data_IF_830478415280
#
_entry.id   IF_830478415280
#
_cell.length_a   1.000
_cell.length_b   1.000
_cell.length_c   1.000
_cell.angle_alpha   90.00
_cell.angle_beta   90.00
_cell.angle_gamma   90.00
#
_symmetry.space_group_name_H-M   'P 1'
#
loop_
_entity.id
_entity.type
_entity.pdbx_description
1 polymer ?
#
# COMPACT_ATOMS: atom_id res chain seq x y z
N UNK A 1 44.40 8.18 49.65
CA UNK A 1 44.83 8.45 48.49
C UNK A 1 43.42 7.21 47.83
N UNK A 2 42.18 7.56 47.44
CA UNK A 2 41.13 6.83 47.15
C UNK A 2 41.01 7.01 45.79
N UNK A 3 41.26 5.60 45.12
CA UNK A 3 41.01 5.83 43.42
C UNK A 3 39.74 5.66 43.31
N UNK A 4 38.65 6.46 42.79
CA UNK A 4 37.92 6.95 41.67
C UNK A 4 37.81 5.85 40.22
N UNK A 5 38.16 4.61 40.23
CA UNK A 5 37.61 4.21 38.78
C UNK A 5 35.81 4.38 38.77
N UNK A 6 35.80 5.45 37.43
CA UNK A 6 34.90 5.82 37.26
C UNK A 6 33.50 4.90 36.45
N UNK A 7 32.31 4.16 37.09
CA UNK A 7 31.92 3.51 36.00
C UNK A 7 30.99 4.39 35.06
N UNK A 8 31.52 3.92 33.86
CA UNK A 8 30.89 4.38 32.39
C UNK A 8 29.55 4.10 32.39
N UNK A 9 28.68 4.65 32.98
CA UNK A 9 27.02 4.29 32.18
C UNK A 9 27.13 4.51 30.52
N UNK A 10 27.21 3.35 30.29
CA UNK A 10 26.47 2.89 28.85
C UNK A 10 25.29 3.88 28.35
N UNK A 11 24.77 4.98 28.26
CA UNK A 11 23.87 5.76 27.96
C UNK A 11 23.06 4.69 27.23
N UNK A 12 21.86 4.05 27.79
CA UNK A 12 21.00 3.26 26.77
C UNK A 12 20.30 4.50 25.88
N UNK A 13 20.55 4.27 24.42
CA UNK A 13 20.10 5.04 23.63
C UNK A 13 18.23 5.04 24.06
N UNK A 14 17.81 6.67 23.70
CA UNK A 14 16.32 6.62 24.59
C UNK A 14 15.60 6.17 23.20
N UNK A 15 14.87 4.80 24.15
CA UNK A 15 13.75 3.84 22.56
C UNK A 15 13.13 4.89 22.15
N UNK A 16 12.87 5.53 21.13
CA UNK A 16 12.39 6.79 20.02
C UNK A 16 11.09 6.22 20.16
N UNK A 17 10.18 6.06 21.15
CA UNK A 17 8.40 5.40 20.59
C UNK A 17 8.01 6.20 19.49
N UNK A 18 7.41 5.38 18.62
CA UNK A 18 6.92 6.09 17.50
C UNK A 18 5.54 6.73 17.30
N UNK A 19 6.29 7.95 17.22
CA UNK A 19 5.63 9.57 17.13
C UNK A 19 4.44 9.77 16.19
N UNK A 20 5.11 8.87 15.16
CA UNK A 20 4.07 8.99 13.94
C UNK A 20 3.76 7.82 13.25
N UNK A 21 2.74 7.65 12.38
CA UNK A 21 2.44 6.25 11.59
C UNK A 21 3.72 5.61 10.76
N UNK A 22 3.66 4.30 10.78
CA UNK A 22 4.23 3.73 10.30
C UNK A 22 3.92 3.36 9.01
N UNK A 23 3.94 3.83 7.66
CA UNK A 23 4.13 3.78 6.22
C UNK A 23 4.72 3.20 5.42
N UNK A 24 4.57 1.53 5.25
CA UNK A 24 4.84 0.58 4.21
C UNK A 24 4.05 0.59 3.15
N UNK A 25 5.26 0.54 2.21
CA UNK A 25 4.56 0.56 0.78
C UNK A 25 5.32 -0.78 0.14
N UNK A 26 4.32 -1.39 -0.44
CA UNK A 26 4.60 -2.64 -1.00
C UNK A 26 4.32 -2.66 -2.66
N UNK A 27 5.67 -2.57 -3.26
CA UNK A 27 5.80 -2.43 -4.68
C UNK A 27 6.42 -3.82 -5.70
N UNK A 28 6.35 -3.89 -6.73
CA UNK A 28 6.87 -4.83 -7.23
C UNK A 28 5.89 -4.99 -8.56
N UNK A 29 6.35 -6.48 -8.95
CA UNK A 29 5.73 -6.85 -10.35
C UNK A 29 4.25 -7.22 -10.60
N UNK A 30 3.55 -6.68 -11.53
CA UNK A 30 2.19 -7.73 -11.96
C UNK A 30 2.06 -8.96 -11.38
N UNK A 31 1.36 -9.86 -10.71
CA UNK A 31 1.83 -11.52 -10.86
C UNK A 31 2.63 -11.95 -9.17
N UNK A 32 3.01 -10.80 -8.73
CA UNK A 32 3.74 -11.33 -7.52
C UNK A 32 2.96 -11.45 -6.41
N UNK A 33 1.93 -11.38 -6.54
CA UNK A 33 0.92 -11.72 -5.27
C UNK A 33 0.84 -10.45 -4.07
N UNK A 34 1.24 -9.52 -4.63
CA UNK A 34 1.13 -8.24 -3.39
C UNK A 34 0.05 -7.88 -3.13
N UNK A 35 -1.43 -8.00 -3.41
CA UNK A 35 -2.86 -8.03 -3.01
C UNK A 35 -3.67 -9.15 -2.39
N UNK A 36 -2.76 -10.16 -2.84
CA UNK A 36 -2.88 -11.59 -1.87
C UNK A 36 -2.36 -11.59 -0.20
N UNK A 37 -0.95 -11.23 -0.30
CA UNK A 37 -0.07 -10.88 0.92
C UNK A 37 -0.74 -10.10 1.70
N UNK A 38 -1.38 -8.72 1.02
CA UNK A 38 -1.74 -7.61 1.76
C UNK A 38 -2.90 -7.52 2.75
N UNK A 39 -3.85 -8.33 2.06
CA UNK A 39 -5.12 -8.84 2.58
C UNK A 39 -4.64 -9.96 3.32
N UNK A 40 -4.43 -10.58 3.75
CA UNK A 40 -3.95 -11.35 4.88
C UNK A 40 -3.16 -11.05 5.81
N UNK A 41 -2.02 -9.87 5.73
CA UNK A 41 -1.39 -8.98 6.93
C UNK A 41 -2.90 -8.82 7.48
N UNK A 42 -3.62 -7.83 6.82
CA UNK A 42 -4.23 -7.14 6.99
C UNK A 42 -5.54 -7.82 8.12
N UNK A 43 -5.74 -8.60 7.58
CA UNK A 43 -6.71 -9.98 8.45
C UNK A 43 -5.93 -10.56 9.39
N UNK A 44 -4.33 -10.74 9.47
CA UNK A 44 -3.68 -11.15 10.91
C UNK A 44 -3.11 -10.27 11.40
N UNK A 45 -2.88 -9.34 11.04
CA UNK A 45 -2.70 -8.11 12.09
C UNK A 45 -4.01 -7.35 12.66
N UNK A 46 -4.95 -7.63 12.74
CA UNK A 46 -6.40 -7.06 13.32
C UNK A 46 -6.45 -6.07 13.56
N UNK A 47 -6.21 -4.85 12.89
CA UNK A 47 -6.82 -3.69 12.92
C UNK A 47 -5.29 -3.11 13.16
N UNK A 48 -4.34 -3.55 13.42
CA UNK A 48 -3.40 -2.51 13.91
C UNK A 48 -2.55 -2.01 12.62
N UNK A 49 -3.26 -2.49 11.72
CA UNK A 49 -2.62 -2.33 10.00
C UNK A 49 -4.13 -1.53 8.92
N UNK A 50 -3.95 -0.58 8.48
CA UNK A 50 -4.79 -0.38 7.61
C UNK A 50 -4.34 -0.54 5.98
N UNK A 51 -4.76 -1.43 4.77
CA UNK A 51 -4.86 -1.71 4.07
C UNK A 51 -5.13 -0.36 2.96
N UNK A 52 -3.98 0.35 2.24
CA UNK A 52 -4.23 1.66 1.55
C UNK A 52 -4.22 0.57 0.16
N UNK A 53 -5.38 0.15 -0.74
CA UNK A 53 -5.59 -0.31 -1.89
C UNK A 53 -4.75 0.93 -2.39
N UNK A 54 -4.44 0.28 -4.24
CA UNK A 54 -4.05 0.82 -5.18
C UNK A 54 -4.77 2.23 -5.55
N UNK A 55 -4.66 3.09 -5.94
CA UNK A 55 -5.25 4.16 -6.14
C UNK A 55 -5.48 4.03 -7.50
N UNK A 56 -6.99 3.47 -7.72
CA UNK A 56 -7.74 3.59 -9.05
C UNK A 56 -8.63 4.68 -9.04
N UNK A 57 -9.18 5.01 -10.27
CA UNK A 57 -9.61 6.12 -10.35
C UNK A 57 -11.40 5.38 -10.03
N UNK A 58 -12.14 6.25 -9.79
CA UNK A 58 -13.89 5.34 -9.67
C UNK A 58 -13.90 4.73 -10.69
N UNK A 59 -14.86 3.47 -10.21
CA UNK A 59 -15.64 2.59 -10.94
C UNK A 59 -16.53 3.76 -11.55
N UNK A 60 -16.62 3.76 -13.34
CA UNK A 60 -17.68 4.52 -13.77
C UNK A 60 -17.93 6.20 -13.76
N UNK A 61 -16.56 6.72 -12.89
CA UNK A 61 -15.96 7.92 -13.03
C UNK A 61 -15.40 8.53 -14.49
N UNK A 62 -16.42 9.72 -15.14
CA UNK A 62 -16.01 10.52 -16.20
C UNK A 62 -14.84 10.54 -16.20
N UNK A 63 -13.65 10.09 -15.43
CA UNK A 63 -12.33 10.31 -15.51
C UNK A 63 -11.63 8.83 -16.04
N UNK A 64 -12.37 7.36 -15.81
CA UNK A 64 -12.30 6.32 -16.72
C UNK A 64 -12.25 6.24 -18.33
N UNK A 65 -12.72 7.47 -18.74
CA UNK A 65 -13.15 7.70 -20.03
C UNK A 65 -11.61 8.19 -20.71
N UNK A 66 -10.82 9.35 -20.02
CA UNK A 66 -9.75 10.16 -20.72
C UNK A 66 -8.64 9.58 -20.78
N UNK A 67 -7.57 10.04 -21.72
CA UNK A 67 -6.68 9.97 -22.17
C UNK A 67 -5.53 9.44 -21.02
N UNK A 68 -4.73 8.33 -21.61
CA UNK A 68 -3.87 8.12 -20.13
C UNK A 68 -2.76 8.89 -19.65
N UNK A 69 -2.57 10.02 -21.03
CA UNK A 69 -1.63 11.36 -20.25
C UNK A 69 -2.72 12.15 -19.06
N UNK A 70 -3.60 12.26 -19.28
CA UNK A 70 -4.75 12.99 -18.65
C UNK A 70 -5.00 11.96 -16.90
N UNK A 71 -5.22 11.09 -17.07
CA UNK A 71 -5.43 10.11 -16.25
C UNK A 71 -4.04 10.08 -15.42
N UNK A 72 -2.84 10.12 -16.26
CA UNK A 72 -1.15 10.26 -15.22
C UNK A 72 -1.82 11.89 -14.24
N UNK A 73 -1.99 12.62 -14.64
CA UNK A 73 -1.80 13.51 -13.67
C UNK A 73 -2.69 13.52 -12.48
N UNK A 74 -3.88 12.85 -12.80
CA UNK A 74 -5.07 12.73 -11.98
C UNK A 74 -4.06 11.86 -10.93
N UNK A 75 -3.48 10.48 -11.37
CA UNK A 75 -2.39 9.26 -10.50
C UNK A 75 -1.80 10.00 -9.40
N UNK A 76 -1.20 11.64 -9.95
CA UNK A 76 -0.10 12.34 -9.35
C UNK A 76 -1.19 13.37 -8.75
N UNK A 77 -1.91 13.54 -8.45
CA UNK A 77 -2.37 14.30 -7.36
C UNK A 77 -2.81 13.91 -6.56
N UNK A 78 -3.66 13.27 -6.91
CA UNK A 78 -4.71 12.13 -5.66
C UNK A 78 -2.98 10.95 -4.91
N UNK A 79 -2.12 11.60 -5.19
CA UNK A 79 -0.66 10.66 -4.46
C UNK A 79 -0.41 11.68 -3.69
N UNK A 80 0.12 12.74 -3.68
CA UNK A 80 0.17 14.62 -3.20
C UNK A 80 -1.43 14.23 -1.79
N UNK A 81 -2.08 14.30 -2.58
CA UNK A 81 -3.63 14.48 -1.63
C UNK A 81 -3.25 13.31 -0.75
N UNK A 82 -3.36 12.05 -1.28
CA UNK A 82 -2.98 11.22 -0.22
C UNK A 82 -1.53 11.28 0.64
N UNK A 83 -0.69 11.59 0.53
CA UNK A 83 0.50 11.65 1.38
C UNK A 83 0.19 12.67 2.74
N UNK A 84 -0.33 14.20 1.85
CA UNK A 84 -0.46 15.11 3.00
C UNK A 84 -1.55 14.46 3.85
N UNK A 85 -2.86 13.76 3.84
CA UNK A 85 -3.75 13.30 4.52
C UNK A 85 -3.18 12.78 5.52
N UNK A 86 -1.93 12.00 5.28
CA UNK A 86 -1.58 10.56 5.69
C UNK A 86 0.05 11.27 7.02
N UNK A 87 0.45 12.84 6.05
CA UNK A 87 1.02 14.00 7.19
C UNK A 87 -0.13 14.25 8.12
N UNK A 88 -1.29 14.73 8.07
CA UNK A 88 -2.34 15.51 8.67
C UNK A 88 -2.70 14.71 9.64
N UNK A 89 -2.69 13.03 9.52
CA UNK A 89 -3.32 12.03 10.05
C UNK A 89 -1.88 11.78 11.29
N UNK A 90 -1.46 11.81 11.98
CA UNK A 90 -0.60 11.36 13.01
C UNK A 90 -1.32 10.43 13.93
N UNK A 91 -1.03 8.85 14.09
CA UNK A 91 -0.94 8.25 15.14
C UNK A 91 -0.49 7.37 15.49
N UNK A 92 -0.01 7.47 16.58
CA UNK A 92 1.50 6.40 17.27
C UNK A 92 0.29 4.92 17.26
N UNK A 93 1.29 4.44 16.78
CA UNK A 93 1.12 2.63 17.40
C UNK A 93 0.47 2.40 15.57
N UNK A 94 -0.29 3.06 14.22
CA UNK A 94 -0.45 2.83 13.61
C UNK A 94 0.55 2.34 12.23
N UNK A 95 -0.13 1.39 11.69
CA UNK A 95 0.29 1.05 10.36
C UNK A 95 0.08 0.79 9.38
N UNK A 96 0.14 1.68 8.07
CA UNK A 96 -0.45 1.87 6.95
C UNK A 96 0.61 0.50 6.27
N UNK A 97 -0.30 -0.05 5.47
CA UNK A 97 0.07 -0.93 4.39
C UNK A 97 -0.10 -0.17 2.81
N UNK A 98 0.27 0.39 2.14
CA UNK A 98 -0.07 0.81 0.66
C UNK A 98 0.06 -0.72 -0.08
N UNK A 99 -0.75 -0.74 -1.22
CA UNK A 99 -0.96 -1.53 -2.42
C UNK A 99 -0.12 -0.60 -3.49
N UNK A 100 1.12 -0.54 -3.96
CA UNK A 100 1.96 0.21 -4.33
C UNK A 100 1.91 2.39 -3.81
N UNK A 101 2.92 2.94 -4.35
CA UNK A 101 2.84 4.03 -4.27
C UNK A 101 3.19 5.30 -5.79
N UNK A 102 3.55 5.90 -5.99
CA UNK A 102 3.75 6.85 -7.09
C UNK A 102 5.40 6.22 -7.84
N UNK A 103 5.96 5.05 -7.04
CA UNK A 103 7.18 4.38 -8.20
C UNK A 103 6.50 3.46 -8.99
N UNK A 104 5.69 2.51 -8.51
CA UNK A 104 4.57 2.12 -9.63
C UNK A 104 4.42 2.99 -11.22
N UNK A 105 4.45 4.32 -11.37
CA UNK A 105 3.87 4.80 -12.28
C UNK A 105 5.42 5.33 -12.29
N UNK A 106 6.58 5.59 -12.01
CA UNK A 106 7.18 5.79 -12.12
C UNK A 106 8.55 4.45 -13.20
N UNK A 107 7.94 3.33 -12.72
CA UNK A 107 8.35 2.09 -12.73
C UNK A 107 7.65 2.17 -14.71
N UNK A 108 6.17 2.76 -14.88
CA UNK A 108 5.34 2.48 -15.85
C UNK A 108 6.09 3.25 -16.94
N UNK A 109 6.07 4.31 -16.59
CA UNK A 109 7.31 5.16 -17.28
C UNK A 109 8.47 5.03 -18.33
N UNK A 110 9.19 4.26 -17.09
CA UNK A 110 10.71 3.79 -17.57
C UNK A 110 10.67 2.55 -18.39
N UNK A 111 9.58 1.74 -18.23
CA UNK A 111 9.27 0.45 -19.42
C UNK A 111 8.45 0.47 -20.16
N UNK A 112 7.87 1.85 -20.57
CA UNK A 112 7.29 2.43 -21.89
C UNK A 112 8.45 3.25 -22.56
N UNK A 113 9.30 3.86 -21.95
CA UNK A 113 10.59 4.66 -22.73
C UNK A 113 11.43 3.58 -23.09
N UNK A 114 12.00 2.50 -22.03
CA UNK A 114 12.45 1.37 -22.83
C UNK A 114 11.96 0.58 -24.03
N UNK A 115 10.50 0.51 -24.26
CA UNK A 115 10.05 -0.48 -24.60
C UNK A 115 9.79 0.48 -26.41
N UNK A 116 9.16 1.71 -26.40
CA UNK A 116 9.39 2.43 -27.26
C UNK A 116 10.21 3.59 -27.75
N UNK A 117 11.48 3.84 -27.07
CA UNK A 117 12.41 4.91 -27.38
C UNK A 117 11.71 5.90 -26.74
N UNK A 118 11.64 6.19 -26.26
CA UNK A 118 10.55 7.90 -25.92
C UNK A 118 11.51 8.40 -24.03
N UNK A 119 11.05 9.25 -24.16
CA UNK A 119 11.99 9.75 -22.66
C UNK A 119 10.78 10.79 -22.00
N UNK A 120 10.42 10.07 -21.18
CA UNK A 120 9.19 10.76 -19.78
C UNK A 120 9.61 9.95 -18.96
N UNK A 121 10.40 9.45 -18.52
CA UNK A 121 10.62 8.93 -17.43
C UNK A 121 11.43 9.83 -16.63
N UNK A 122 12.81 10.72 -17.39
CA UNK A 122 13.30 11.52 -16.64
C UNK A 122 12.91 13.12 -16.09
N UNK A 123 11.49 13.50 -17.50
CA UNK A 123 10.86 14.43 -16.66
C UNK A 123 10.38 14.17 -15.31
N UNK A 124 9.17 13.26 -15.11
CA UNK A 124 8.65 12.70 -14.05
C UNK A 124 9.37 12.19 -12.98
N UNK A 125 10.34 11.82 -13.17
CA UNK A 125 11.35 11.67 -12.05
C UNK A 125 11.97 12.70 -11.22
N UNK A 126 12.06 14.36 -11.94
CA UNK A 126 12.88 15.22 -11.62
C UNK A 126 11.07 16.02 -10.95
N UNK A 127 9.83 15.73 -11.04
CA UNK A 127 8.68 15.80 -10.74
C UNK A 127 8.45 15.48 -9.41
N UNK A 128 9.20 13.95 -9.35
CA UNK A 128 8.34 13.12 -7.98
C UNK A 128 9.51 13.93 -6.73
N UNK A 129 11.01 14.19 -7.23
CA UNK A 129 12.21 14.72 -6.48
C UNK A 129 11.56 15.71 -6.02
N UNK A 130 10.86 16.41 -6.21
CA UNK A 130 10.08 18.07 -6.34
C UNK A 130 8.67 17.81 -5.02
N UNK A 131 7.52 16.62 -5.51
CA UNK A 131 6.52 16.55 -5.14
C UNK A 131 6.78 15.85 -4.01
N UNK A 132 7.75 14.33 -3.37
CA UNK A 132 7.37 13.46 -2.77
C UNK A 132 9.05 12.87 -2.59
N UNK A 133 9.81 14.11 -2.03
CA UNK A 133 11.43 13.80 -1.31
C UNK A 133 11.16 13.90 0.09
N UNK A 134 10.26 14.79 0.62
CA UNK A 134 9.76 14.74 2.00
C UNK A 134 8.56 13.92 2.37
N UNK A 135 8.67 12.63 1.62
CA UNK A 135 7.70 11.75 1.98
C UNK A 135 8.37 10.69 2.82
N UNK A 136 8.52 10.84 3.91
CA UNK A 136 8.69 9.81 5.11
C UNK A 136 8.23 8.14 4.36
N UNK A 137 8.89 7.27 4.15
CA UNK A 137 8.23 5.66 4.18
C UNK A 137 9.12 4.90 5.02
N UNK A 138 8.68 4.25 5.93
CA UNK A 138 9.53 3.71 6.59
C UNK A 138 9.77 1.90 6.32
N UNK A 139 9.72 1.83 5.17
CA UNK A 139 9.71 0.64 5.10
C UNK A 139 9.34 0.56 3.10
N UNK A 140 10.29 0.41 2.24
CA UNK A 140 9.69 -0.15 1.06
C UNK A 140 10.36 -1.71 0.51
N UNK A 141 9.00 -3.10 0.39
CA UNK A 141 9.01 -4.30 0.17
C UNK A 141 8.75 -4.13 -1.06
N UNK A 142 10.04 -4.70 -2.04
CA UNK A 142 9.54 -5.43 -3.51
C UNK A 142 9.44 -6.54 -3.71
N UNK A 143 8.39 -7.06 -3.92
CA UNK A 143 7.77 -8.33 -4.21
C UNK A 143 8.62 -8.59 -5.81
N UNK A 144 9.30 -9.45 -5.56
CA UNK A 144 10.08 -9.56 -6.67
C UNK A 144 9.44 -11.29 -7.32
N UNK A 145 9.43 -11.34 -8.52
CA UNK A 145 9.29 -12.40 -9.23
C UNK A 145 9.78 -12.05 -10.76
N UNK A 146 10.41 -13.32 -11.58
CA UNK A 146 10.32 -13.32 -12.96
C UNK A 146 9.26 -12.42 -13.72
N UNK A 147 9.86 -12.19 -14.65
CA UNK A 147 8.36 -11.45 -15.62
C UNK A 147 7.73 -12.95 -16.16
N UNK A 148 8.27 -13.78 -16.33
CA UNK A 148 7.38 -15.40 -17.12
C UNK A 148 6.75 -15.78 -16.16
N UNK A 149 7.07 -16.09 -14.78
CA UNK A 149 6.10 -16.48 -13.95
C UNK A 149 4.97 -15.78 -13.38
N UNK A 150 5.10 -14.65 -13.34
CA UNK A 150 4.71 -13.26 -13.12
C UNK A 150 3.04 -13.13 -14.25
N UNK A 151 3.58 -13.19 -15.55
CA UNK A 151 2.40 -13.85 -16.53
C UNK A 151 2.12 -14.33 -16.69
N UNK A 152 2.36 -15.95 -15.99
CA UNK A 152 1.92 -17.47 -15.54
C UNK A 152 1.08 -17.43 -14.76
N UNK A 153 1.53 -16.49 -13.55
CA UNK A 153 0.33 -16.36 -12.47
C UNK A 153 -1.01 -15.92 -12.82
N UNK A 154 -0.80 -14.95 -13.63
CA UNK A 154 -2.12 -14.10 -14.36
C UNK A 154 -2.72 -15.01 -15.06
N UNK A 155 -2.12 -15.56 -16.16
CA UNK A 155 -2.90 -16.80 -17.04
C UNK A 155 -3.20 -17.73 -16.42
N UNK A 156 -2.87 -18.00 -15.22
CA UNK A 156 -3.87 -19.34 -14.84
C UNK A 156 -5.03 -18.96 -13.68
N UNK A 157 -4.84 -17.38 -13.24
CA UNK A 157 -6.51 -16.78 -12.98
C UNK A 157 -7.39 -16.73 -13.87
N UNK A 158 -7.04 -16.85 -15.43
CA UNK A 158 -7.94 -16.04 -16.35
C UNK A 158 -8.23 -14.20 -15.83
N UNK A 159 -6.77 -14.05 -15.58
CA UNK A 159 -6.56 -12.47 -16.02
C UNK A 159 -6.61 -12.01 -17.52
N UNK A 160 -7.77 -11.11 -18.23
CA UNK A 160 -7.23 -10.40 -19.23
C UNK A 160 -6.29 -9.55 -19.13
N UNK A 161 -5.10 -9.91 -19.89
CA UNK A 161 -4.05 -8.67 -19.99
C UNK A 161 -4.10 -7.90 -20.92
N UNK A 162 -4.29 -6.73 -20.63
CA UNK A 162 -4.39 -5.94 -21.97
C UNK A 162 -2.55 -5.15 -22.08
N UNK A 163 -2.02 -5.16 -23.49
CA UNK A 163 -0.70 -4.37 -23.87
C UNK A 163 -0.98 -3.21 -22.84
N UNK A 164 0.15 -2.62 -21.90
CA UNK A 164 1.75 -3.10 -22.22
C UNK A 164 2.14 -3.94 -21.28
N UNK A 165 0.89 -4.52 -20.45
CA UNK A 165 1.23 -5.68 -19.33
C UNK A 165 1.22 -6.99 -19.43
N UNK A 166 0.71 -7.20 -20.92
CA UNK A 166 1.29 -8.45 -21.27
C UNK A 166 2.63 -9.09 -22.03
N UNK A 167 3.27 -7.78 -22.94
CA UNK A 167 4.59 -7.62 -22.99
C UNK A 167 5.64 -8.41 -21.75
N UNK A 168 6.23 -9.13 -22.29
CA UNK A 168 7.39 -9.78 -21.51
C UNK A 168 8.51 -8.66 -21.94
N UNK A 169 9.31 -8.02 -22.51
CA UNK A 169 10.20 -6.87 -22.87
C UNK A 169 9.94 -5.16 -21.69
N UNK A 170 8.49 -5.50 -21.93
CA UNK A 170 8.06 -4.17 -21.33
C UNK A 170 8.18 -4.85 -19.23
N UNK A 171 7.59 -5.70 -19.24
CA UNK A 171 7.41 -6.19 -17.78
C UNK A 171 9.16 -6.77 -17.04
N UNK A 172 9.99 -6.97 -18.09
CA UNK A 172 11.42 -7.04 -17.88
C UNK A 172 12.40 -5.25 -17.52
N UNK A 173 11.61 -4.50 -18.22
CA UNK A 173 11.87 -2.97 -17.94
C UNK A 173 11.00 -2.61 -16.58
N UNK A 174 10.21 -3.09 -16.43
CA UNK A 174 9.64 -2.77 -14.96
C UNK A 174 10.59 -3.35 -13.61
N UNK A 175 10.83 -4.40 -13.88
CA UNK A 175 12.06 -5.06 -13.17
C UNK A 175 13.38 -4.63 -12.59
N UNK A 176 13.62 -3.96 -13.90
CA UNK A 176 14.76 -3.27 -14.17
C UNK A 176 15.10 -2.15 -13.10
N UNK A 177 13.88 -1.25 -13.73
CA UNK A 177 13.48 -0.27 -12.74
C UNK A 177 13.68 -0.24 -10.97
N UNK A 178 13.00 -1.62 -10.74
CA UNK A 178 12.61 -2.06 -8.87
C UNK A 178 13.90 -2.33 -8.25
N UNK A 179 15.13 -2.91 -9.51
CA UNK A 179 16.24 -3.48 -9.12
C UNK A 179 17.15 -2.72 -9.49
N UNK A 180 17.25 -1.66 -10.42
CA UNK A 180 18.36 -0.79 -10.50
C UNK A 180 18.23 0.85 -10.66
N UNK A 181 16.93 1.25 -11.03
CA UNK A 181 16.54 3.00 -11.14
C UNK A 181 16.27 3.11 -9.38
N UNK A 182 14.80 2.02 -8.73
CA UNK A 182 14.24 2.06 -7.32
C UNK A 182 15.58 2.66 -6.31
N UNK A 183 16.58 2.26 -6.24
CA UNK A 183 17.65 2.21 -4.93
C UNK A 183 18.50 3.50 -5.17
N UNK A 184 18.60 4.16 -6.43
CA UNK A 184 18.74 5.68 -6.68
C UNK A 184 17.91 6.82 -7.01
N UNK A 185 16.45 6.67 -6.75
CA UNK A 185 15.96 7.47 -6.34
C UNK A 185 15.24 7.42 -4.95
N UNK A 186 15.29 6.89 -4.19
CA UNK A 186 14.86 7.07 -3.02
C UNK A 186 16.12 6.57 -1.96
N UNK A 187 16.05 7.06 -0.68
CA UNK A 187 16.62 6.77 0.63
C UNK A 187 16.08 5.90 1.77
N UNK A 188 15.20 5.51 1.08
CA UNK A 188 14.40 4.62 2.24
C UNK A 188 14.79 2.95 1.80
N UNK A 189 14.26 2.22 3.08
CA UNK A 189 14.57 0.84 3.27
C UNK A 189 13.73 0.41 2.48
N UNK A 190 14.53 -0.31 1.77
CA UNK A 190 14.00 -0.99 0.51
C UNK A 190 14.38 -2.93 0.83
N UNK A 191 13.06 -3.52 1.06
CA UNK A 191 13.82 -4.90 1.35
C UNK A 191 13.21 -5.56 -0.08
N UNK A 192 13.85 -5.98 -0.86
CA UNK A 192 13.49 -7.15 -2.32
C UNK A 192 13.11 -8.82 -1.09
N UNK A 193 12.23 -8.91 -1.66
CA UNK A 193 11.34 -9.82 -1.21
C UNK A 193 11.21 -11.06 -2.12
N UNK A 194 11.47 -12.61 -2.45
CA UNK A 194 11.46 -13.09 -3.25
C UNK A 194 10.62 -13.97 -3.34
N UNK A 195 9.24 -13.81 -4.41
CA UNK A 195 7.60 -14.75 -3.85
C UNK A 195 7.75 -15.94 -4.62
N UNK A 196 8.76 -16.45 -4.90
CA UNK A 196 8.84 -18.21 -5.42
C UNK A 196 8.57 -18.95 -4.45
N UNK A 197 8.82 -18.54 -3.09
CA UNK A 197 8.47 -19.02 -1.67
C UNK A 197 6.68 -19.49 -1.39
N UNK A 198 6.43 -20.21 -1.02
CA UNK A 198 5.08 -20.82 -0.37
C UNK A 198 4.35 -19.25 0.50
N UNK A 199 3.16 -19.08 0.13
CA UNK A 199 2.37 -18.12 0.53
C UNK A 199 2.31 -18.13 2.12
N UNK A 200 2.69 -18.91 2.56
CA UNK A 200 2.61 -19.30 4.09
C UNK A 200 4.34 -19.23 4.71
N UNK A 201 4.91 -18.88 4.13
CA UNK A 201 6.50 -18.75 4.51
C UNK A 201 6.74 -16.97 4.21
N UNK A 202 5.89 -16.54 3.01
CA UNK A 202 5.76 -15.23 2.61
C UNK A 202 5.40 -14.15 3.50
N UNK A 203 4.31 -14.69 4.27
CA UNK A 203 2.98 -14.01 5.33
C UNK A 203 3.55 -13.66 6.44
N UNK A 204 4.15 -14.94 7.15
CA UNK A 204 4.95 -14.82 8.20
C UNK A 204 6.80 -14.01 8.15
N UNK A 205 7.41 -14.14 6.69
CA UNK A 205 7.94 -12.87 6.73
C UNK A 205 7.99 -11.69 6.78
N UNK A 206 6.59 -11.07 6.11
CA UNK A 206 6.08 -9.86 6.05
C UNK A 206 5.84 -9.61 7.29
N UNK A 207 4.69 -10.75 8.10
CA UNK A 207 4.64 -10.73 9.49
C UNK A 207 5.48 -10.38 10.73
N UNK A 208 6.68 -10.90 10.88
CA UNK A 208 7.84 -10.41 11.31
C UNK A 208 7.91 -9.21 11.00
N UNK A 209 8.28 -8.85 9.95
CA UNK A 209 9.22 -7.35 9.53
C UNK A 209 7.87 -6.41 10.27
N UNK A 210 6.35 -6.14 10.01
CA UNK A 210 5.80 -5.28 9.94
C UNK A 210 5.67 -5.27 11.89
N UNK A 211 6.06 -6.54 12.38
CA UNK A 211 5.58 -6.22 13.88
C UNK A 211 7.16 -5.56 14.44
N UNK A 212 8.78 -6.12 14.04
CA UNK A 212 9.40 -5.44 14.09
C UNK A 212 9.67 -3.96 13.78
N UNK A 213 8.86 -3.23 12.64
CA UNK A 213 8.82 -2.14 12.76
C UNK A 213 8.03 -1.06 13.19
N UNK A 214 6.87 -1.93 14.20
CA UNK A 214 6.10 -1.53 15.25
C UNK A 214 6.70 -1.49 16.59
N UNK A 215 8.02 -2.60 16.86
CA UNK A 215 8.47 -2.39 17.92
C UNK A 215 8.46 -3.63 18.75
N UNK A 216 6.77 -4.01 18.20
CA UNK A 216 6.18 -5.22 19.31
C UNK A 216 6.68 -6.53 18.86
N UNK A 217 7.38 -7.08 20.34
CA UNK A 217 7.85 -8.55 20.62
C UNK A 217 6.70 -9.11 21.02
N UNK A 218 5.89 -10.03 20.23
CA UNK A 218 4.61 -10.77 20.33
C UNK A 218 3.50 -10.45 21.38
N UNK A 219 3.09 -9.30 21.72
CA UNK A 219 1.81 -9.33 22.19
C UNK A 219 0.72 -8.27 21.50
N UNK A 220 -0.16 -9.17 21.07
CA UNK A 220 -1.58 -9.11 20.42
C UNK A 220 -2.24 -8.44 21.99
N UNK A 221 -2.62 -6.87 21.86
CA UNK A 221 -3.89 -6.34 22.01
C UNK A 221 -4.28 -4.70 21.92
N UNK A 222 -4.99 -4.31 21.57
CA UNK A 222 -6.81 -4.84 20.73
C UNK A 222 -7.31 -3.84 20.63
N UNK A 223 -8.43 -3.57 19.78
CA UNK A 223 -9.57 -4.55 19.72
C UNK A 223 -9.90 -4.90 18.06
N UNK A 224 -10.50 -6.26 17.96
CA UNK A 224 -11.08 -6.32 16.62
C UNK A 224 -12.66 -6.81 17.18
N UNK A 225 -13.72 -6.03 15.55
CA UNK A 225 -15.00 -6.47 15.63
C UNK A 225 -14.70 -7.42 14.23
N UNK A 226 -15.11 -8.40 14.03
CA UNK A 226 -15.71 -8.69 12.85
C UNK A 226 -17.01 -8.23 12.51
N UNK A 227 -17.31 -8.39 10.93
CA UNK A 227 -17.74 -8.00 10.24
C UNK A 227 -19.25 -8.94 10.46
N UNK A 228 -20.47 -8.21 10.77
CA UNK A 228 -21.80 -9.34 10.96
C UNK A 228 -21.62 -9.96 9.49
N UNK A 229 -22.88 -10.55 9.84
CA UNK A 229 -23.50 -11.61 8.36
C UNK A 229 -24.25 -10.46 7.65
N UNK A 230 -25.21 -9.43 8.02
CA UNK A 230 -25.87 -8.74 7.13
C UNK A 230 -24.63 -7.94 6.31
N UNK A 231 -23.74 -7.40 6.92
CA UNK A 231 -22.62 -6.45 5.97
C UNK A 231 -21.67 -7.17 5.18
N UNK A 232 -21.40 -8.47 5.33
CA UNK A 232 -20.73 -9.85 4.74
C UNK A 232 -22.08 -9.64 3.25
N UNK A 233 -23.31 -10.11 3.72
CA UNK A 233 -24.21 -10.44 2.68
C UNK A 233 -24.66 -9.01 1.45
N UNK A 234 -24.67 -7.93 2.46
CA UNK A 234 -24.70 -6.68 1.19
C UNK A 234 -23.41 -6.08 0.31
N UNK A 235 -22.13 -6.36 0.68
CA UNK A 235 -21.28 -6.36 0.14
C UNK A 235 -20.76 -7.27 -0.62
N UNK A 236 -21.36 -8.17 -0.32
CA UNK A 236 -21.05 -9.87 -1.58
C UNK A 236 -21.94 -9.50 -2.38
N UNK A 237 -23.33 -9.20 -2.28
CA UNK A 237 -24.44 -9.17 -3.34
C UNK A 237 -23.67 -7.51 -4.08
N UNK A 238 -23.13 -6.69 -3.75
CA UNK A 238 -23.07 -5.66 -4.41
C UNK A 238 -21.94 -5.78 -5.43
N UNK A 239 -20.93 -6.84 -4.91
CA UNK A 239 -19.68 -6.75 -5.60
C UNK A 239 -20.35 -8.15 -7.12
N UNK A 240 -20.65 -9.12 -6.58
CA UNK A 240 -21.58 -9.57 -7.53
C UNK A 240 -22.53 -8.94 -8.83
N UNK A 241 -23.43 -8.29 -8.28
CA UNK A 241 -24.30 -7.35 -9.16
C UNK A 241 -23.29 -6.38 -10.09
N UNK A 242 -22.47 -5.74 -9.61
CA UNK A 242 -21.40 -4.74 -10.88
C UNK A 242 -20.38 -5.70 -11.03
N UNK A 243 -20.20 -7.02 -11.32
CA UNK A 243 -19.21 -7.99 -12.06
C UNK A 243 -17.74 -7.62 -11.67
N UNK A 244 -17.64 -7.20 -10.11
CA UNK A 244 -17.23 -7.05 -9.18
C UNK A 244 -16.25 -8.45 -8.79
N UNK A 245 -15.95 -9.46 -9.78
CA UNK A 245 -15.45 -10.91 -9.82
C UNK A 245 -16.32 -11.65 -9.37
N UNK A 246 -14.95 -12.70 -8.32
CA UNK A 246 -16.18 -13.96 -8.01
C UNK A 246 -14.99 -14.21 -6.99
N UNK A 247 -15.67 -15.09 -6.13
CA UNK A 247 -14.63 -15.91 -4.56
C UNK A 247 -13.45 -15.70 -4.17
N UNK A 248 -12.62 -14.65 -4.53
CA UNK A 248 -11.33 -14.46 -3.66
C UNK A 248 -11.63 -12.98 -2.90
N UNK A 249 -12.87 -12.49 -3.11
CA UNK A 249 -13.31 -11.19 -2.25
C UNK A 249 -12.73 -11.34 -0.62
N UNK A 250 -11.76 -10.43 0.10
CA UNK A 250 -11.58 -10.72 1.54
C UNK A 250 -12.50 -9.62 1.91
N UNK A 251 -13.11 -9.64 2.69
CA UNK A 251 -13.91 -8.72 4.10
C UNK A 251 -12.88 -8.56 5.12
N UNK A 252 -12.40 -7.38 5.11
CA UNK A 252 -11.24 -7.08 6.86
C UNK A 252 -12.03 -5.56 7.53
N UNK A 253 -11.67 -5.30 8.53
CA UNK A 253 -12.31 -4.07 9.16
C UNK A 253 -11.04 -3.26 9.01
N UNK A 254 -11.51 -1.61 8.58
CA UNK A 254 -10.88 -0.89 8.70
C UNK A 254 -11.18 0.23 9.79
N UNK A 255 -10.40 0.03 10.89
CA UNK A 255 -10.48 1.04 11.92
C UNK A 255 -11.95 1.20 12.21
N UNK A 256 -13.02 0.09 12.42
CA UNK A 256 -13.99 -0.46 12.29
C UNK A 256 -15.44 -0.21 11.35
N UNK A 257 -14.80 0.21 10.11
CA UNK A 257 -15.63 0.12 9.21
C UNK A 257 -15.24 -1.29 8.40
N UNK A 258 -16.29 -1.97 8.09
CA UNK A 258 -16.50 -3.42 7.10
C UNK A 258 -16.00 -2.59 5.54
N UNK A 259 -14.60 -3.33 5.13
CA UNK A 259 -14.02 -2.87 4.11
C UNK A 259 -13.59 -4.37 3.25
N UNK A 260 -14.33 -4.46 2.22
CA UNK A 260 -14.25 -5.39 0.87
C UNK A 260 -13.35 -4.82 0.76
N UNK A 261 -12.02 -5.57 -0.21
CA UNK A 261 -11.02 -5.58 -0.65
C UNK A 261 -11.19 -6.40 -1.72
N UNK A 262 -11.20 -6.30 -3.28
CA UNK A 262 -11.65 -6.69 -4.61
C UNK A 262 -10.34 -6.57 -5.41
N UNK A 263 -9.68 -7.02 -5.97
CA UNK A 263 -8.62 -7.10 -6.61
C UNK A 263 -7.84 -6.05 -6.11
N UNK A 264 -8.26 -4.31 -7.23
CA UNK A 264 -7.69 -3.52 -6.78
C UNK A 264 -8.39 -2.32 -6.45
N UNK A 265 -9.61 -2.46 -5.97
CA UNK A 265 -10.50 -1.33 -5.96
C UNK A 265 -11.06 -2.12 -4.25
N UNK A 266 -11.31 -1.37 -3.18
CA UNK A 266 -11.72 -1.51 -1.53
C UNK A 266 -12.78 -1.01 -2.06
N UNK A 267 -14.09 -1.63 -1.24
CA UNK A 267 -15.46 -0.94 -1.36
C UNK A 267 -15.72 -1.13 0.43
N UNK A 268 -16.64 -0.56 0.73
CA UNK A 268 -17.10 0.15 2.41
C UNK A 268 -18.38 0.66 2.50
N UNK A 269 -19.15 0.05 3.45
CA UNK A 269 -20.42 0.59 3.86
C UNK A 269 -20.58 2.22 4.72
N UNK A 270 -21.23 2.83 3.68
CA UNK A 270 -21.14 4.51 4.38
C UNK A 270 -23.07 3.85 4.32
N UNK A 271 -23.51 3.86 5.52
CA UNK A 271 -25.15 4.35 5.70
C UNK A 271 -25.63 3.11 5.65
N UNK A 272 -24.97 1.73 5.30
CA UNK A 272 -25.16 0.53 5.08
C UNK A 272 -25.45 0.29 3.46
N UNK A 273 -25.06 1.32 2.60
CA UNK A 273 -24.73 1.43 1.22
C UNK A 273 -23.38 1.54 1.20
N UNK A 274 -23.04 0.29 -0.10
CA UNK A 274 -21.84 -0.08 -0.78
C UNK A 274 -21.37 1.44 -1.12
N UNK A 275 -19.76 1.85 -1.31
CA UNK A 275 -19.30 3.12 -1.65
C UNK A 275 -18.15 2.28 -1.90
N UNK A 276 -16.68 3.22 -3.07
CA UNK A 276 -15.34 3.16 -3.10
C UNK A 276 -15.20 4.10 -2.66
N UNK A 277 -13.40 2.99 -1.68
CA UNK A 277 -12.90 3.57 -0.39
C UNK A 277 -12.16 4.39 -1.46
N UNK A 278 -11.82 6.36 -1.16
CA UNK A 278 -11.25 7.32 -1.41
C UNK A 278 -10.96 8.05 -0.98
N UNK A 279 -10.29 8.65 -0.95
CA UNK A 279 -9.13 9.73 0.01
C UNK A 279 -10.42 10.56 1.09
N UNK A 280 -11.45 10.81 0.33
CA UNK A 280 -12.28 11.12 1.69
C UNK A 280 -13.28 10.44 2.69
N UNK A 281 -13.09 9.28 2.10
CA UNK A 281 -13.71 8.03 3.16
C UNK A 281 -12.72 7.86 4.00
N UNK A 282 -11.23 7.82 3.59
CA UNK A 282 -10.12 7.95 4.62
C UNK A 282 -9.75 9.26 5.62
N UNK A 283 -10.07 10.13 5.31
CA UNK A 283 -10.19 11.08 5.84
C UNK A 283 -11.58 11.21 7.07
N UNK A 284 -12.90 10.74 6.65
CA UNK A 284 -13.95 10.53 7.58
C UNK A 284 -13.70 9.34 8.39
N UNK A 285 -12.81 8.39 8.38
CA UNK A 285 -12.36 7.41 9.26
C UNK A 285 -10.97 7.66 10.05
N UNK A 286 -10.20 8.45 9.82
CA UNK A 286 -9.46 8.89 10.34
C UNK A 286 -9.90 9.83 11.39
N UNK A 287 -10.43 10.69 11.06
CA UNK A 287 -11.42 11.70 11.93
C UNK A 287 -12.59 10.76 12.98
N UNK A 288 -13.16 10.17 12.89
CA UNK A 288 -13.82 9.25 13.21
C UNK A 288 -13.15 8.32 14.97
N UNK A 289 -12.32 7.83 14.11
CA UNK A 289 -11.57 6.74 15.31
C UNK A 289 -10.68 7.88 16.43
N UNK A 290 -10.14 8.62 16.52
CA UNK A 290 -9.74 9.95 17.22
C UNK A 290 -10.31 11.06 16.57
N UNK A 291 -11.56 11.24 17.19
CA UNK A 291 -11.94 12.98 16.73
C UNK A 291 -10.84 14.10 17.47
N UNK A 292 -10.47 14.46 16.76
CA UNK A 292 -9.28 15.46 16.55
C UNK A 292 -9.74 15.95 17.95
N UNK A 293 -9.28 16.28 19.11
CA UNK A 293 -9.59 17.53 19.85
C UNK A 293 -9.20 18.77 19.51
N UNK A 294 -10.22 19.37 18.97
CA UNK A 294 -10.35 20.51 18.65
C UNK A 294 -10.03 21.66 19.82
N UNK A 295 -8.69 22.31 19.99
CA UNK A 295 -8.73 22.99 21.03
C UNK A 295 -8.75 24.11 20.39
N UNK A 296 -10.26 24.21 21.51
CA UNK A 296 -11.52 25.88 21.59
C UNK A 296 -10.27 26.40 22.36
N UNK A 297 -9.60 26.93 21.51
CA UNK A 297 -9.39 28.22 21.73
C UNK A 297 -10.69 29.97 22.12
N UNK A 298 -10.62 29.56 23.26
CA UNK A 298 -11.66 30.80 23.49
C UNK A 298 -10.68 32.27 23.33
#
# INVERSE_FOLDING_TARGET
MINSNLFVFARSSPEKLPSENIIIVFEGMPGAGKTSILSALAEELEGRCILLSEMNLEPYSSEMTLPSKEKKDIYHNLWIERMELLKAHKHSGLCLLLDRSYFSNLAYLYALDSLNGTSHYPLYRQEFERSFSDNQLDAIFVLDVSPEIGLKRRHLRGDEIPWPWSSLPFLKAIRQFYNEELPQITHEKIKYINTNKEISNLKNEFRNEICNLLGERNNPSSHHTAPDNEQLIILSNFAASNKLGKARTRLINVLGVPTLYFLKHSIQLEQGQPVFFNNAQLDKILNRCHPLKKSYNQ
#
